data_IF_077863320524
#
_entry.id   IF_077863320524
#
_cell.length_a   1.000
_cell.length_b   1.000
_cell.length_c   1.000
_cell.angle_alpha   90.00
_cell.angle_beta   90.00
_cell.angle_gamma   90.00
#
_symmetry.space_group_name_H-M   'P 1'
#
loop_
_entity.id
_entity.type
_entity.pdbx_description
1 polymer ?
#
# COMPACT_ATOMS: atom_id res chain seq x y z
N UNK A 1 -11.77 15.89 -3.49
CA UNK A 1 -11.47 14.47 -2.81
C UNK A 1 -11.96 13.46 -3.56
N UNK A 2 -11.17 12.81 -4.19
CA UNK A 2 -11.65 11.88 -5.17
C UNK A 2 -11.78 10.41 -4.57
N UNK A 3 -13.11 9.88 -4.82
CA UNK A 3 -13.49 8.39 -4.07
C UNK A 3 -12.80 6.96 -4.38
N UNK A 4 -12.86 6.46 -3.89
CA UNK A 4 -11.70 5.08 -4.86
C UNK A 4 -12.91 4.44 -5.31
N UNK A 5 -12.95 4.29 -6.47
CA UNK A 5 -13.39 3.54 -7.67
C UNK A 5 -14.17 2.36 -7.58
N UNK A 6 -12.82 1.55 -7.44
CA UNK A 6 -12.87 0.08 -7.52
C UNK A 6 -12.97 -0.55 -5.77
N UNK A 7 -14.19 -0.81 -5.36
CA UNK A 7 -14.80 -1.26 -4.44
C UNK A 7 -15.34 -2.66 -4.60
N UNK A 8 -15.18 -3.57 -3.24
CA UNK A 8 -15.35 -5.27 -3.38
C UNK A 8 -16.43 -5.51 -2.00
N UNK A 9 -17.16 -6.28 -1.92
CA UNK A 9 -17.25 -6.98 -0.96
C UNK A 9 -16.46 -7.28 0.20
N UNK A 10 -16.07 -7.28 1.61
CA UNK A 10 -15.41 -7.66 2.14
C UNK A 10 -15.88 -9.29 2.35
N UNK A 11 -16.46 -9.84 1.69
CA UNK A 11 -16.99 -11.58 1.90
C UNK A 11 -16.19 -12.46 0.92
N UNK A 12 -16.01 -11.20 -0.54
CA UNK A 12 -14.88 -12.08 -1.19
C UNK A 12 -13.24 -12.25 -0.54
N UNK A 13 -12.80 -11.69 0.48
CA UNK A 13 -11.63 -12.02 1.11
C UNK A 13 -12.17 -12.96 2.50
N UNK A 14 -13.22 -13.61 2.07
CA UNK A 14 -13.35 -15.21 2.93
C UNK A 14 -13.52 -14.81 4.41
N UNK A 15 -13.98 -13.77 4.75
CA UNK A 15 -14.15 -13.10 5.97
C UNK A 15 -12.81 -12.56 6.59
N UNK A 16 -11.67 -12.69 6.24
CA UNK A 16 -10.53 -13.25 7.30
C UNK A 16 -9.62 -12.11 6.85
N UNK A 17 -8.49 -11.68 7.91
CA UNK A 17 -8.29 -10.28 7.94
C UNK A 17 -7.63 -10.08 6.47
N UNK A 18 -7.53 -8.66 6.35
CA UNK A 18 -6.89 -7.84 5.04
C UNK A 18 -5.60 -8.11 5.05
N UNK A 19 -4.98 -8.71 6.14
CA UNK A 19 -3.32 -9.09 6.50
C UNK A 19 -3.52 -10.64 5.47
N UNK A 20 -4.38 -11.16 5.62
CA UNK A 20 -4.52 -12.36 5.20
C UNK A 20 -4.37 -12.84 4.08
N UNK A 21 -3.58 -13.91 3.57
CA UNK A 21 -3.14 -14.89 2.45
C UNK A 21 -3.61 -14.66 0.72
N UNK A 22 -4.75 -14.07 1.28
CA UNK A 22 -5.64 -14.08 0.06
C UNK A 22 -5.90 -12.60 -0.59
N UNK A 23 -4.93 -11.82 -0.25
CA UNK A 23 -5.04 -10.49 -0.97
C UNK A 23 -3.69 -10.53 -1.47
N UNK A 24 -4.15 -9.91 -3.25
CA UNK A 24 -3.01 -9.97 -4.34
C UNK A 24 -1.83 -9.28 -3.50
N UNK A 25 -0.42 -9.03 -3.72
CA UNK A 25 0.59 -8.42 -3.24
C UNK A 25 0.61 -7.51 -4.69
N UNK A 26 0.79 -5.89 -4.52
CA UNK A 26 1.18 -5.08 -5.85
C UNK A 26 2.55 -5.08 -5.76
N UNK A 27 3.73 -5.41 -6.78
CA UNK A 27 5.05 -5.28 -6.58
C UNK A 27 5.19 -4.02 -7.39
N UNK A 28 5.63 -2.37 -6.92
CA UNK A 28 6.25 -1.38 -7.65
C UNK A 28 7.83 -1.75 -7.82
N UNK A 29 8.49 -2.40 -9.42
CA UNK A 29 9.72 -2.63 -9.75
C UNK A 29 9.99 -1.35 -10.10
N UNK A 30 11.50 -1.17 -9.00
CA UNK A 30 12.25 0.25 -8.84
C UNK A 30 13.48 -0.43 -9.91
N UNK A 31 14.05 1.01 -10.26
CA UNK A 31 15.75 0.73 -10.84
C UNK A 31 15.64 0.01 -10.30
N UNK A 32 17.23 -0.81 -10.75
CA UNK A 32 18.00 -1.78 -10.60
C UNK A 32 17.38 -3.33 -10.15
N UNK A 33 16.13 -3.18 -10.34
CA UNK A 33 14.85 -4.71 -10.06
C UNK A 33 14.10 -4.88 -8.80
N UNK A 34 14.94 -3.67 -8.29
CA UNK A 34 14.02 -4.00 -6.75
C UNK A 34 12.63 -3.79 -6.22
N UNK A 35 12.23 -4.36 -6.19
CA UNK A 35 10.41 -4.46 -5.39
C UNK A 35 10.27 -3.49 -4.01
N UNK A 36 9.68 -3.25 -4.04
CA UNK A 36 8.66 -2.52 -2.79
C UNK A 36 7.15 -3.32 -3.43
N UNK A 37 6.86 -4.01 -2.01
CA UNK A 37 5.67 -5.05 -2.26
C UNK A 37 4.27 -4.08 -1.36
N UNK A 38 3.30 -3.98 -1.60
CA UNK A 38 2.58 -3.03 -1.15
C UNK A 38 1.49 -4.58 -0.55
N UNK A 39 1.01 -4.68 0.54
CA UNK A 39 0.53 -5.83 1.03
C UNK A 39 -1.16 -4.92 1.28
N UNK A 40 -2.23 -6.06 1.21
CA UNK A 40 -3.60 -5.97 1.41
C UNK A 40 -3.30 -4.76 2.43
N UNK A 41 -2.80 -4.81 3.51
CA UNK A 41 -3.06 -3.38 4.76
C UNK A 41 -2.61 -1.97 4.44
N UNK A 42 -1.76 -1.76 3.19
CA UNK A 42 -1.36 -0.98 2.41
C UNK A 42 -2.00 -0.41 1.09
N UNK A 43 -2.82 -1.41 0.36
CA UNK A 43 -3.74 -1.32 -0.89
C UNK A 43 -5.19 -1.58 -0.87
N UNK A 44 -5.58 -1.92 0.36
CA UNK A 44 -7.35 -2.33 0.68
C UNK A 44 -7.62 -1.33 2.14
N UNK A 45 -8.67 -0.57 1.96
CA UNK A 45 -9.26 0.19 2.86
C UNK A 45 -10.51 -0.14 3.47
N UNK A 46 -10.98 0.13 3.88
CA UNK A 46 -12.65 -0.35 4.66
C UNK A 46 -13.26 0.71 4.73
N UNK A 47 -14.32 1.30 3.65
CA UNK A 47 -14.95 2.09 3.90
C UNK A 47 -16.57 1.95 4.71
N UNK A 48 -16.81 0.79 4.78
CA UNK A 48 -17.87 0.06 5.16
C UNK A 48 -17.79 -0.79 5.80
N UNK A 49 -18.55 -1.45 7.04
CA UNK A 49 -18.87 -3.03 7.61
C UNK A 49 -18.59 -3.81 6.53
N UNK A 50 -19.32 -3.86 5.39
CA UNK A 50 -18.76 -4.65 4.12
C UNK A 50 -18.55 -4.55 3.27
N UNK A 51 -17.40 -3.42 2.97
CA UNK A 51 -17.26 -2.79 1.78
C UNK A 51 -15.35 -2.51 1.85
N UNK A 52 -15.05 -3.00 1.26
CA UNK A 52 -13.45 -2.74 0.89
C UNK A 52 -13.30 -2.16 -0.64
N UNK A 53 -11.99 -1.09 -0.37
CA UNK A 53 -11.79 -0.58 -1.35
C UNK A 53 -10.25 -0.94 -1.63
N UNK A 54 -9.89 -1.02 -3.17
CA UNK A 54 -8.83 -0.15 -3.40
C UNK A 54 -8.27 0.96 -3.41
N UNK A 55 -7.47 1.41 -2.53
CA UNK A 55 -6.83 2.51 -2.26
C UNK A 55 -5.94 3.32 -2.95
N UNK A 56 -6.40 3.47 -4.61
CA UNK A 56 -5.47 3.78 -5.49
C UNK A 56 -6.98 4.87 -6.11
N UNK A 57 -6.42 5.95 -6.68
CA UNK A 57 -7.56 6.97 -7.36
C UNK A 57 -7.08 7.15 -8.74
N UNK A 58 -8.15 6.85 -9.65
CA UNK A 58 -7.85 8.03 -10.69
C UNK A 58 -7.35 9.46 -10.83
N UNK A 59 -6.26 9.61 -11.38
CA UNK A 59 -6.46 11.18 -11.46
C UNK A 59 -6.81 11.93 -12.59
N UNK A 60 -6.89 11.30 -13.96
CA UNK A 60 -7.41 11.45 -14.78
C UNK A 60 -6.18 11.69 -15.68
N UNK A 61 -6.16 11.98 -17.41
CA UNK A 61 -4.97 12.10 -17.90
C UNK A 61 -4.49 12.91 -17.93
N UNK A 62 -2.91 12.55 -18.29
CA UNK A 62 -1.74 13.34 -18.38
C UNK A 62 -1.42 14.06 -16.98
N UNK A 63 -1.06 13.32 -16.05
CA UNK A 63 -0.73 14.04 -14.23
C UNK A 63 0.66 14.62 -14.03
N UNK A 64 0.74 15.65 -13.80
CA UNK A 64 2.35 16.22 -13.54
C UNK A 64 3.15 15.02 -13.14
N UNK A 65 2.82 13.98 -12.02
CA UNK A 65 3.01 12.98 -11.20
C UNK A 65 2.30 11.92 -11.92
N UNK A 66 3.14 10.44 -12.85
CA UNK A 66 2.45 9.77 -13.02
C UNK A 66 1.62 8.90 -11.98
N UNK A 67 3.03 8.97 -10.84
CA UNK A 67 2.48 7.74 -9.46
C UNK A 67 2.64 8.73 -8.21
N UNK A 68 1.88 9.09 -7.43
CA UNK A 68 1.81 9.17 -6.24
C UNK A 68 2.25 8.53 -5.08
N UNK A 69 2.91 7.85 -3.95
CA UNK A 69 2.84 7.29 -3.47
C UNK A 69 1.97 7.52 -2.09
N UNK A 70 1.00 7.82 -1.47
CA UNK A 70 0.69 8.57 -0.23
C UNK A 70 0.75 7.65 1.15
N UNK A 71 0.36 8.40 2.05
CA UNK A 71 0.72 7.60 3.43
C UNK A 71 0.31 6.66 4.08
N UNK A 72 -1.04 6.37 3.18
CA UNK A 72 -1.38 4.80 3.26
C UNK A 72 -0.30 3.71 3.30
N UNK A 73 0.37 3.60 1.60
CA UNK A 73 0.86 3.19 1.47
C UNK A 73 2.72 2.91 1.72
N UNK A 74 3.00 4.16 2.81
CA UNK A 74 4.01 3.78 3.76
C UNK A 74 3.75 3.83 4.79
N UNK A 75 2.56 3.87 5.53
CA UNK A 75 1.99 3.39 7.07
C UNK A 75 2.95 1.79 7.06
N UNK A 76 3.29 1.82 8.27
CA UNK A 76 3.77 0.75 9.01
C UNK A 76 5.03 -0.41 7.88
N UNK A 77 5.82 0.84 7.11
CA UNK A 77 6.96 0.54 6.31
C UNK A 77 7.97 1.18 6.94
N UNK A 78 9.41 1.21 6.94
CA UNK A 78 10.57 2.16 7.30
C UNK A 78 11.10 2.13 6.05
N UNK A 79 10.67 3.70 5.66
CA UNK A 79 11.22 4.85 4.79
C UNK A 79 12.00 5.79 5.22
N UNK A 80 13.80 4.92 4.56
CA UNK A 80 14.84 5.75 4.77
C UNK A 80 14.83 6.82 3.35
N UNK A 81 15.44 8.23 3.64
CA UNK A 81 15.69 9.25 2.93
C UNK A 81 17.08 9.72 3.01
N UNK A 82 18.24 8.93 2.06
CA UNK A 82 19.10 8.97 2.55
C UNK A 82 19.93 10.63 1.63
N UNK A 83 19.69 11.74 1.93
CA UNK A 83 19.96 13.05 0.98
C UNK A 83 21.59 12.80 0.46
N UNK A 84 22.85 12.40 1.25
CA UNK A 84 24.18 12.63 1.25
C UNK A 84 24.43 11.44 0.30
N UNK A 85 23.81 10.32 0.40
CA UNK A 85 23.67 9.16 -0.66
C UNK A 85 22.67 9.16 -1.87
N UNK A 86 22.42 10.01 -1.86
CA UNK A 86 21.24 10.73 -2.80
C UNK A 86 20.31 9.04 -2.99
N UNK A 87 20.03 8.10 -1.88
CA UNK A 87 18.94 7.04 -1.67
C UNK A 87 17.80 7.03 -0.87
N UNK A 88 17.06 6.43 -1.61
CA UNK A 88 15.42 5.82 -1.21
C UNK A 88 15.59 4.82 -0.94
N UNK A 89 15.19 3.90 0.55
CA UNK A 89 15.49 2.76 0.98
C UNK A 89 13.53 2.86 2.15
N UNK A 90 13.71 1.28 1.59
CA UNK A 90 12.43 0.80 2.36
C UNK A 90 12.83 -0.41 2.80
N UNK A 91 11.85 -1.14 3.81
CA UNK A 91 11.55 -2.37 4.00
C UNK A 91 10.26 -3.09 3.22
N UNK A 92 9.85 -4.34 3.22
CA UNK A 92 8.46 -4.59 3.42
C UNK A 92 7.83 -4.19 4.38
N UNK A 93 6.26 -4.33 4.82
CA UNK A 93 5.37 -3.96 5.93
C UNK A 93 6.16 -4.48 7.08
N UNK A 94 6.18 -4.33 8.27
CA UNK A 94 6.86 -4.19 9.54
C UNK A 94 5.93 -5.42 10.14
N UNK A 95 4.31 -5.44 9.93
CA UNK A 95 3.70 -6.20 10.01
C UNK A 95 3.79 -7.41 9.88
N UNK A 96 4.53 -7.84 8.95
CA UNK A 96 5.23 -9.21 8.61
C UNK A 96 5.91 -9.79 9.47
N UNK A 97 6.40 -8.76 10.13
CA UNK A 97 7.49 -8.99 11.23
C UNK A 97 6.74 -8.93 12.50
N UNK A 98 5.74 -8.68 12.76
CA UNK A 98 5.14 -8.71 13.84
C UNK A 98 5.47 -7.11 14.65
N UNK A 99 6.01 -6.26 14.32
CA UNK A 99 5.93 -5.18 14.57
C UNK A 99 5.32 -4.14 13.80
N UNK A 100 5.08 -3.06 14.23
CA UNK A 100 4.42 -1.76 13.61
C UNK A 100 5.55 -0.45 13.71
N UNK A 101 5.01 0.41 13.23
CA UNK A 101 6.24 2.38 13.11
C UNK A 101 5.87 2.49 14.84
N UNK A 102 4.56 2.25 15.48
CA UNK A 102 4.24 2.34 16.78
C UNK A 102 5.21 1.83 17.85
N UNK A 103 6.14 1.17 17.30
CA UNK A 103 6.44 -0.10 17.93
C UNK A 103 8.04 -0.22 18.04
N UNK A 104 8.70 0.42 16.86
CA UNK A 104 10.06 -0.13 16.61
C UNK A 104 10.49 1.06 17.64
#
# INVERSE_FOLDING_TARGET
>A
MYPFSDCFSYKSFGGKSILEKETPVISLVLGGGVKWKIYGTNSLVKVKKNVVCLAFVDVGDSPRIPIEIGGYQMEDNLVEIDLEASRFSFTSSLLLHNTSCSRV
#
